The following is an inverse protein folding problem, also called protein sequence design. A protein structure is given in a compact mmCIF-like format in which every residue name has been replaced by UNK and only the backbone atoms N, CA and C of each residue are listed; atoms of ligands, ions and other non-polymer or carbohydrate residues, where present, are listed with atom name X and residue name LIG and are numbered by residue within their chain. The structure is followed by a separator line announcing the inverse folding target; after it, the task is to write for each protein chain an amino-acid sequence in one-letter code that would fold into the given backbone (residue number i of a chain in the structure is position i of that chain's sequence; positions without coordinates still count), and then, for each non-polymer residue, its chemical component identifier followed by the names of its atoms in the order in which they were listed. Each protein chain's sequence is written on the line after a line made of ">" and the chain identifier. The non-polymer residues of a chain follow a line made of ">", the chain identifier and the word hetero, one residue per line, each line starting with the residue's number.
data_IF_739960486859
#
_entry.id   IF_739960486859
#
_cell.length_a   1.000
_cell.length_b   1.000
_cell.length_c   1.000
_cell.angle_alpha   90.00
_cell.angle_beta   90.00
_cell.angle_gamma   90.00
#
_symmetry.space_group_name_H-M   'P 1'
#
loop_
_entity.id
_entity.type
_entity.pdbx_description
1 polymer ?
#
# COMPACT_ATOMS: atom_id res chain seq x y z
N UNK A 1 35.20 -18.15 9.18
CA UNK A 1 34.14 -16.62 9.00
C UNK A 1 32.58 -17.21 9.39
N UNK A 2 32.30 -16.86 10.40
CA UNK A 2 30.80 -17.72 10.88
C UNK A 2 29.78 -16.42 10.24
N UNK A 3 28.98 -16.87 9.05
CA UNK A 3 27.66 -16.50 9.03
C UNK A 3 26.90 -16.11 9.35
N UNK A 4 27.00 -14.47 10.31
CA UNK A 4 25.29 -14.06 11.06
C UNK A 4 24.47 -14.66 10.26
N UNK A 5 23.04 -15.00 10.53
CA UNK A 5 22.12 -15.31 10.35
C UNK A 5 21.95 -14.12 10.21
N UNK A 6 20.94 -13.71 8.85
CA UNK A 6 19.83 -12.66 8.54
C UNK A 6 18.83 -12.20 9.76
N UNK A 7 19.34 -11.15 10.19
CA UNK A 7 18.31 -10.40 11.32
C UNK A 7 16.84 -10.35 10.91
N UNK A 8 16.00 -10.99 11.04
CA UNK A 8 14.15 -11.17 11.11
C UNK A 8 14.04 -9.15 11.57
N UNK A 9 13.61 -8.36 10.87
CA UNK A 9 13.17 -7.10 11.65
C UNK A 9 11.67 -7.38 11.42
N UNK A 10 11.06 -6.71 12.68
CA UNK A 10 9.55 -6.54 12.88
C UNK A 10 8.76 -5.54 11.83
N UNK A 11 7.80 -5.91 11.57
CA UNK A 11 6.80 -4.73 10.07
C UNK A 11 7.01 -2.93 11.55
N UNK A 12 6.74 -3.38 12.72
CA UNK A 12 6.79 -2.34 13.56
C UNK A 12 8.69 -1.37 13.49
N UNK A 13 9.57 -2.22 13.24
CA UNK A 13 10.73 -2.08 13.77
C UNK A 13 11.01 -0.95 12.50
N UNK A 14 10.53 -1.49 11.48
CA UNK A 14 11.02 -0.53 9.89
C UNK A 14 10.03 0.38 9.44
N UNK A 15 9.08 0.37 10.49
CA UNK A 15 8.43 2.16 10.58
C UNK A 15 8.18 2.72 11.95
N UNK A 16 9.36 3.20 12.29
CA UNK A 16 9.01 3.73 13.35
C UNK A 16 7.98 5.01 13.39
N UNK A 17 7.80 5.77 12.45
CA UNK A 17 6.75 6.31 11.80
C UNK A 17 5.21 6.19 12.57
N UNK A 18 4.81 4.99 12.91
CA UNK A 18 3.87 4.28 13.22
C UNK A 18 3.44 4.37 14.51
N UNK A 19 4.79 5.00 15.40
CA UNK A 19 4.82 5.21 16.75
C UNK A 19 4.45 6.71 16.91
N UNK A 20 5.14 7.43 16.22
CA UNK A 20 4.56 8.94 15.36
C UNK A 20 3.02 8.80 15.29
N UNK A 21 2.50 8.46 14.80
CA UNK A 21 1.44 8.43 14.64
C UNK A 21 0.35 7.43 15.86
N UNK A 22 0.95 7.08 16.56
CA UNK A 22 0.27 6.15 17.87
C UNK A 22 0.11 7.28 18.84
N UNK A 23 1.30 8.52 18.99
CA UNK A 23 1.35 9.12 19.54
C UNK A 23 -0.37 10.44 19.29
N UNK A 24 -0.29 10.57 17.77
CA UNK A 24 -1.39 11.82 17.48
C UNK A 24 -2.72 10.86 17.64
N UNK A 25 -2.83 9.34 17.84
CA UNK A 25 -4.33 9.25 18.14
C UNK A 25 -4.53 9.73 19.60
N UNK A 26 -3.65 10.28 20.66
CA UNK A 26 -4.07 11.19 21.81
C UNK A 26 -4.75 12.12 21.43
N UNK A 27 -5.10 12.82 20.26
CA UNK A 27 -5.49 14.10 19.89
C UNK A 27 -6.37 13.95 18.70
N UNK A 28 -7.63 15.37 19.00
CA UNK A 28 -8.29 14.97 18.00
C UNK A 28 -8.53 15.17 16.42
N UNK A 29 -9.56 14.38 15.21
CA UNK A 29 -8.80 13.83 14.46
C UNK A 29 -8.56 15.15 13.65
N UNK A 30 -9.25 16.13 14.21
CA UNK A 30 -9.05 17.66 13.37
C UNK A 30 -7.58 17.68 13.38
N UNK A 31 -6.89 17.72 14.69
CA UNK A 31 -5.38 18.41 14.98
C UNK A 31 -4.64 16.88 14.62
N UNK A 32 -4.55 15.70 14.22
CA UNK A 32 -4.19 14.69 13.46
C UNK A 32 -3.45 15.61 12.21
N UNK A 33 -4.76 15.71 11.67
CA UNK A 33 -4.55 16.50 10.29
C UNK A 33 -3.93 17.39 9.91
N UNK A 34 -3.84 18.54 10.77
CA UNK A 34 -2.95 19.23 10.70
C UNK A 34 -1.49 19.21 10.79
N UNK A 35 -1.07 18.69 11.95
CA UNK A 35 0.46 18.05 11.79
C UNK A 35 0.85 16.67 10.40
N UNK A 36 -0.14 16.45 9.92
CA UNK A 36 0.56 15.51 9.04
C UNK A 36 0.44 16.22 7.15
N UNK A 37 -0.86 16.98 7.32
CA UNK A 37 -0.23 17.99 6.26
C UNK A 37 0.88 18.66 5.90
N UNK A 38 1.36 19.39 7.22
CA UNK A 38 2.68 20.00 7.36
C UNK A 38 4.00 19.40 7.09
N UNK A 39 3.57 17.48 7.16
CA UNK A 39 4.55 17.48 6.50
C UNK A 39 5.25 16.60 5.14
N UNK A 40 4.26 16.97 4.08
CA UNK A 40 4.31 16.93 2.95
C UNK A 40 4.18 15.48 2.52
N UNK A 41 4.17 14.59 3.26
CA UNK A 41 4.80 13.08 2.83
C UNK A 41 3.35 12.24 2.15
N UNK A 42 3.49 11.47 0.81
CA UNK A 42 2.40 11.00 0.26
C UNK A 42 1.94 10.18 0.95
N UNK A 43 3.23 9.18 2.05
CA UNK A 43 3.29 8.19 2.84
C UNK A 43 2.91 7.97 3.90
N UNK A 44 3.02 9.68 4.98
CA UNK A 44 2.16 9.35 6.24
C UNK A 44 0.67 9.88 5.95
N UNK A 45 0.38 10.46 5.14
CA UNK A 45 -1.10 10.82 4.69
C UNK A 45 -1.89 9.71 3.84
N UNK A 46 -1.17 8.53 3.19
CA UNK A 46 -1.35 7.42 3.06
C UNK A 46 -2.41 6.55 4.36
N UNK A 47 -1.27 6.31 5.14
CA UNK A 47 -0.97 5.41 6.40
C UNK A 47 -2.57 5.83 7.73
N UNK A 48 -2.45 7.62 7.34
CA UNK A 48 -3.88 8.17 8.16
C UNK A 48 -5.01 7.58 7.56
N UNK A 49 -5.07 7.79 6.36
CA UNK A 49 -6.86 7.60 5.45
C UNK A 49 -6.96 5.70 5.81
N UNK A 50 -5.32 5.16 5.78
CA UNK A 50 -5.71 3.69 6.07
C UNK A 50 -5.86 3.14 7.33
N UNK A 51 -6.04 4.21 8.11
CA UNK A 51 -6.42 3.84 9.63
C UNK A 51 -7.88 4.29 9.91
N UNK A 52 -8.47 5.29 8.66
CA UNK A 52 -9.92 5.59 8.82
C UNK A 52 -10.75 4.33 8.13
N UNK A 53 -9.92 3.39 7.25
CA UNK A 53 -10.40 2.79 6.13
C UNK A 53 -10.79 1.52 6.97
N UNK A 54 -9.25 1.25 8.06
CA UNK A 54 -9.94 -0.45 9.07
C UNK A 54 -10.74 0.35 10.17
N UNK A 55 -11.01 1.45 10.88
CA UNK A 55 -11.62 2.25 11.27
C UNK A 55 -13.41 1.73 10.81
N UNK A 56 -13.86 1.91 9.87
CA UNK A 56 -15.05 1.96 8.63
C UNK A 56 -15.16 0.21 8.55
N UNK A 57 -13.97 -0.61 8.45
CA UNK A 57 -14.24 -1.96 8.33
C UNK A 57 -14.45 -2.44 9.59
N UNK A 58 -13.89 -2.01 10.16
CA UNK A 58 -14.40 -2.71 12.27
C UNK A 58 -15.79 -2.59 11.98
N UNK A 59 -16.48 -1.48 11.94
CA UNK A 59 -17.92 -1.23 11.69
C UNK A 59 -18.56 -1.83 10.92
N UNK A 60 -18.30 -2.90 10.29
CA UNK A 60 -19.14 -3.18 8.73
C UNK A 60 -19.78 -2.16 7.75
N UNK A 61 -18.84 -0.71 8.21
CA UNK A 61 -18.98 -0.42 6.69
C UNK A 61 -18.10 -0.18 5.27
N UNK A 62 -18.74 -1.06 4.81
CA UNK A 62 -17.61 -2.00 3.86
C UNK A 62 -17.29 -0.84 2.66
N UNK A 63 -18.37 -0.66 1.76
CA UNK A 63 -18.58 0.68 0.86
C UNK A 63 -17.22 1.65 1.14
N UNK A 64 -17.57 2.12 2.08
CA UNK A 64 -16.69 3.46 2.67
C UNK A 64 -15.28 3.47 3.20
N UNK A 65 -15.76 1.80 3.85
CA UNK A 65 -13.59 1.36 4.20
C UNK A 65 -13.29 1.10 2.82
N UNK A 66 -13.94 0.55 1.86
CA UNK A 66 -13.00 0.81 0.33
C UNK A 66 -12.92 2.00 -0.17
N UNK A 67 -13.96 2.64 -0.29
CA UNK A 67 -13.68 4.00 -0.80
C UNK A 67 -12.50 5.08 -0.38
N UNK A 68 -12.37 4.72 1.19
CA UNK A 68 -10.98 5.14 2.25
C UNK A 68 -9.66 4.42 1.55
N UNK A 69 -9.76 3.10 1.67
CA UNK A 69 -8.75 2.36 0.97
C UNK A 69 -8.17 2.56 -0.54
N UNK A 70 -8.67 3.05 -0.97
CA UNK A 70 -8.79 3.78 -2.54
C UNK A 70 -7.84 5.18 -2.40
N UNK A 71 -8.71 5.65 -1.60
CA UNK A 71 -8.20 7.43 -1.92
C UNK A 71 -6.79 7.42 -0.69
N UNK A 72 -6.68 6.48 0.31
CA UNK A 72 -5.17 5.90 0.71
C UNK A 72 -4.02 5.46 -0.61
N UNK A 73 -4.55 5.08 -1.59
CA UNK A 73 -3.88 4.78 -1.71
C UNK A 73 -3.41 5.72 -3.49
N UNK A 74 -4.23 6.80 -3.22
CA UNK A 74 -4.62 7.90 -4.09
C UNK A 74 -3.32 8.86 -3.53
N UNK A 75 -3.10 8.70 -1.89
CA UNK A 75 -2.29 9.27 -2.03
C UNK A 75 -0.77 9.00 -1.79
N UNK A 76 0.11 8.00 -2.93
CA UNK A 76 0.98 7.61 -3.03
C UNK A 76 1.18 7.38 -4.70
N UNK A 77 0.07 7.23 -5.35
CA UNK A 77 -0.41 7.22 -6.96
C UNK A 77 -1.11 8.25 -7.37
N UNK A 78 -0.62 8.60 -8.53
CA UNK A 78 -1.25 9.71 -9.00
C UNK A 78 -2.47 9.39 -9.60
N UNK A 79 -3.87 10.25 -9.61
CA UNK A 79 -5.14 10.08 -9.83
C UNK A 79 -5.03 9.62 -10.87
N UNK A 80 -4.88 10.12 -12.15
CA UNK A 80 -4.58 9.91 -13.84
C UNK A 80 -4.51 8.03 -13.62
N UNK A 81 -3.89 7.63 -12.66
CA UNK A 81 -3.17 6.24 -12.20
C UNK A 81 -4.69 5.04 -13.02
N UNK A 82 -5.06 4.31 -13.50
CA UNK A 82 -5.96 3.56 -13.61
C UNK A 82 -5.68 2.63 -12.33
N UNK A 83 -6.80 2.10 -11.48
CA UNK A 83 -6.94 1.67 -10.49
C UNK A 83 -8.12 0.57 -10.49
N UNK A 84 -7.81 -0.75 -10.46
CA UNK A 84 -7.10 -1.96 -10.42
C UNK A 84 -6.15 -1.44 -11.94
N UNK A 85 -5.12 -1.81 -11.72
CA UNK A 85 -4.39 -1.72 -13.17
C UNK A 85 -4.88 -2.66 -14.25
N UNK A 86 -4.36 -2.18 -15.57
CA UNK A 86 -5.27 -3.23 -16.54
C UNK A 86 -4.06 -4.23 -17.31
N UNK A 87 -2.54 -3.86 -16.89
CA UNK A 87 -1.52 -4.21 -17.52
C UNK A 87 -0.73 -4.97 -16.62
N UNK A 88 -0.22 -6.25 -16.91
CA UNK A 88 1.05 -6.96 -15.98
C UNK A 88 1.92 -6.01 -15.69
N UNK A 89 2.18 -5.71 -16.63
CA UNK A 89 3.92 -4.55 -16.75
C UNK A 89 3.20 -3.11 -16.34
N UNK A 90 3.04 -2.31 -15.60
CA UNK A 90 3.06 -0.97 -15.50
C UNK A 90 3.92 -0.09 -15.29
N UNK A 91 4.46 0.56 -16.49
CA UNK A 91 5.45 1.47 -16.60
C UNK A 91 5.37 2.22 -15.47
N UNK A 92 4.37 2.88 -14.90
CA UNK A 92 4.36 4.07 -13.48
C UNK A 92 4.31 3.18 -12.44
N UNK A 93 4.25 1.70 -12.15
CA UNK A 93 4.49 1.60 -11.33
C UNK A 93 6.01 0.83 -10.84
N UNK A 94 6.43 0.32 -12.62
CA UNK A 94 8.07 0.82 -12.21
C UNK A 94 8.84 1.06 -11.80
N UNK A 95 8.43 2.49 -12.29
CA UNK A 95 8.74 3.82 -12.17
C UNK A 95 8.92 4.28 -10.15
N UNK A 96 7.52 4.19 -10.00
CA UNK A 96 7.08 4.54 -8.68
C UNK A 96 8.26 3.72 -7.80
N UNK A 97 8.38 2.32 -8.56
CA UNK A 97 9.22 1.64 -7.22
C UNK A 97 10.38 0.68 -7.62
N UNK A 98 11.04 1.22 -8.72
CA UNK A 98 12.47 1.20 -8.99
C UNK A 98 13.86 1.93 -8.32
N UNK A 99 13.45 2.70 -7.11
CA UNK A 99 14.34 3.77 -6.60
C UNK A 99 14.70 3.24 -5.30
N UNK A 100 15.59 2.84 -4.90
CA UNK A 100 16.30 2.41 -3.72
C UNK A 100 15.41 2.97 -2.24
N UNK A 101 14.43 2.74 -1.53
CA UNK A 101 13.97 3.20 -0.36
C UNK A 101 12.42 3.19 -1.00
N UNK A 102 12.67 2.87 -1.77
CA UNK A 102 10.34 3.00 -1.88
C UNK A 102 9.90 1.75 -1.62
N UNK A 103 10.34 0.97 -0.90
CA UNK A 103 10.02 -0.75 -0.89
C UNK A 103 8.63 -0.09 0.26
N UNK A 104 8.36 0.72 1.10
CA UNK A 104 8.04 1.21 2.00
C UNK A 104 6.32 1.49 1.54
N UNK A 105 6.20 2.06 0.22
CA UNK A 105 5.47 2.51 -0.52
C UNK A 105 4.81 0.68 -1.04
N UNK A 106 5.43 0.29 -1.25
CA UNK A 106 4.81 -0.78 -1.68
C UNK A 106 4.19 -1.54 -0.95
N UNK A 107 4.67 -1.89 0.26
CA UNK A 107 4.13 -2.17 1.02
C UNK A 107 2.83 -1.56 1.48
N UNK A 108 2.44 -0.36 1.58
CA UNK A 108 1.49 0.05 1.41
C UNK A 108 0.40 0.30 1.06
N UNK A 109 0.65 0.19 -0.54
CA UNK A 109 -0.15 0.27 -1.68
C UNK A 109 -0.59 -1.87 -1.63
N UNK A 110 0.77 -2.74 -1.13
CA UNK A 110 -0.13 -4.20 -1.21
C UNK A 110 -1.30 -3.94 0.11
N UNK A 111 -1.07 -3.36 1.26
CA UNK A 111 -2.29 -3.16 2.26
C UNK A 111 -3.06 -2.97 1.83
N UNK A 112 -3.27 -1.71 1.32
CA UNK A 112 -4.70 -1.31 0.62
C UNK A 112 -5.06 -1.99 -0.29
N UNK A 113 -4.44 -2.36 -1.22
CA UNK A 113 -5.42 -3.83 -2.12
C UNK A 113 -5.80 -4.82 -1.16
N UNK A 114 -5.31 -5.24 -0.48
CA UNK A 114 -5.91 -6.55 0.32
C UNK A 114 -7.14 -5.79 1.23
N UNK A 115 -7.23 -4.81 1.75
CA UNK A 115 -8.23 -4.10 2.23
C UNK A 115 -9.20 -3.73 1.57
N UNK A 116 -8.83 -2.95 0.32
CA UNK A 116 -10.08 -3.22 -0.53
C UNK A 116 -10.71 -4.42 -1.04
N UNK A 117 -9.88 -5.49 -1.22
CA UNK A 117 -10.07 -7.22 -1.46
C UNK A 117 -11.23 -7.49 -0.44
N UNK A 118 -10.45 -7.19 0.52
CA UNK A 118 -11.61 -7.33 1.94
C UNK A 118 -12.91 -7.17 2.00
N UNK A 119 -13.06 -5.76 1.47
CA UNK A 119 -14.27 -4.75 1.54
C UNK A 119 -14.91 -5.66 0.34
N UNK A 120 -14.62 -6.13 -0.78
CA UNK A 120 -15.34 -6.59 -1.97
C UNK A 120 -15.48 -7.70 -1.19
N UNK A 121 -15.10 -8.81 -1.07
CA UNK A 121 -15.36 -10.10 -0.23
C UNK A 121 -16.46 -9.73 0.83
N UNK A 122 -16.81 -9.24 1.56
CA UNK A 122 -17.52 -8.98 2.95
C UNK A 122 -19.25 -8.14 2.24
N UNK A 123 -18.94 -7.73 0.77
CA UNK A 123 -19.97 -7.24 -0.14
C UNK A 123 -20.14 -8.38 -0.96
N UNK A 124 -19.83 -9.36 -0.95
CA UNK A 124 -19.98 -10.17 -2.42
C UNK A 124 -19.57 -9.98 -3.76
N UNK A 125 -18.76 -9.13 -3.90
CA UNK A 125 -18.00 -8.69 -4.85
C UNK A 125 -16.79 -9.28 -5.92
N UNK A 126 -17.42 -10.33 -5.74
CA UNK A 126 -15.66 -11.24 -6.11
C UNK A 126 -14.98 -10.98 -7.42
N UNK A 127 -15.89 -10.88 -8.19
CA UNK A 127 -14.61 -10.26 -9.45
C UNK A 127 -14.04 -9.08 -9.18
N UNK A 128 -14.55 -8.17 -8.79
CA UNK A 128 -13.60 -6.73 -7.51
C UNK A 128 -12.68 -7.58 -6.70
N UNK A 129 -12.96 -8.05 -5.87
CA UNK A 129 -11.83 -8.90 -4.98
C UNK A 129 -10.43 -9.45 -5.77
N UNK A 130 -11.04 -10.34 -6.58
CA UNK A 130 -9.97 -10.73 -7.56
C UNK A 130 -9.31 -9.87 -7.94
N UNK A 131 -9.42 -8.73 -9.10
CA UNK A 131 -9.02 -7.86 -9.76
C UNK A 131 -7.86 -7.44 -8.41
N UNK A 132 -8.33 -6.81 -7.46
CA UNK A 132 -7.62 -6.35 -6.14
C UNK A 132 -6.91 -7.13 -5.95
N UNK A 133 -6.63 -8.47 -5.37
CA UNK A 133 -5.59 -9.79 -5.21
C UNK A 133 -4.78 -9.94 -6.96
N UNK A 134 -5.19 -9.77 -7.89
CA UNK A 134 -4.20 -9.95 -9.32
C UNK A 134 -3.37 -8.03 -9.00
N UNK A 135 -3.93 -6.85 -8.80
CA UNK A 135 -3.05 -6.09 -8.63
C UNK A 135 -1.78 -5.92 -7.49
N UNK A 136 -2.32 -6.52 -6.03
CA UNK A 136 -0.58 -7.03 -5.17
C UNK A 136 -0.10 -7.78 -6.42
N UNK A 137 0.03 -9.03 -6.91
CA UNK A 137 0.80 -9.35 -8.19
C UNK A 137 1.27 -8.60 -8.73
N UNK A 138 0.77 -7.60 -9.61
CA UNK A 138 1.38 -6.87 -10.67
C UNK A 138 2.20 -5.67 -9.52
N UNK A 139 1.92 -5.11 -8.41
CA UNK A 139 2.83 -4.98 -7.66
C UNK A 139 4.02 -5.90 -7.45
N UNK A 140 4.51 -6.53 -7.53
CA UNK A 140 5.89 -7.50 -7.18
C UNK A 140 6.45 -8.05 -8.52
N UNK A 141 5.81 -8.16 -9.49
CA UNK A 141 6.05 -8.42 -10.70
C UNK A 141 6.55 -7.12 -11.04
N UNK A 142 5.91 -6.22 -11.05
CA UNK A 142 6.57 -4.68 -11.11
C UNK A 142 7.92 -4.09 -10.69
N UNK A 143 8.11 -4.51 -9.46
CA UNK A 143 9.57 -4.03 -8.13
C UNK A 143 10.24 -5.20 -8.82
N UNK A 144 9.94 -6.52 -8.95
CA UNK A 144 10.80 -7.52 -9.48
C UNK A 144 11.88 -7.29 -10.99
N UNK A 145 11.01 -6.55 -11.66
CA UNK A 145 11.42 -6.19 -13.21
C UNK A 145 12.35 -5.13 -12.95
N UNK A 146 12.07 -3.98 -12.14
CA UNK A 146 12.58 -2.73 -11.62
C UNK A 146 13.80 -3.04 -11.30
N UNK A 147 13.87 -3.91 -9.92
CA UNK A 147 15.09 -4.03 -9.54
C UNK A 147 16.04 -5.18 -10.31
N UNK A 148 15.86 -6.44 -10.44
CA UNK A 148 16.10 -7.35 -11.32
C UNK A 148 15.80 -7.58 -12.97
N UNK A 149 16.03 -6.66 -14.07
CA UNK A 149 15.31 -6.82 -14.83
C UNK A 149 15.96 -8.13 -15.72
N UNK A 150 17.06 -8.81 -15.53
CA UNK A 150 17.28 -9.71 -16.21
C UNK A 150 16.52 -11.56 -15.28
N UNK A 151 15.96 -11.29 -14.58
CA UNK A 151 15.46 -12.66 -13.77
C UNK A 151 13.70 -12.74 -14.88
N UNK A 152 13.48 -11.55 -15.32
CA UNK A 152 12.37 -12.33 -16.35
C UNK A 152 12.58 -12.77 -17.80
N UNK A 153 13.98 -11.93 -17.94
CA UNK A 153 14.13 -12.83 -18.99
C UNK A 153 14.19 -14.30 -19.65
N UNK A 154 14.13 -15.13 -18.75
CA UNK A 154 13.93 -16.94 -17.77
C UNK A 154 12.89 -17.42 -18.19
N UNK A 155 12.07 -16.64 -18.50
CA UNK A 155 10.72 -17.54 -17.77
C UNK A 155 9.89 -17.51 -19.45
N UNK A 156 10.33 -16.21 -20.13
CA UNK A 156 9.99 -16.60 -21.79
C UNK A 156 10.78 -18.12 -22.17
N UNK A 157 10.41 -19.40 -22.17
CA UNK A 157 10.51 -20.46 -23.20
C UNK A 157 9.10 -21.35 -23.39
#
# INVERSE_FOLDING_TARGET
>A
MAEEAPRIYTYKELRPELDVLSFSNSLPLEWQWEAMTDSGSPCLRSLWINRQADELLKKGKYKHAKDKYILAMRAIIPRDFALPAKEYINPRYMTLLASEGHWKEQLDLVERCEGVARCCLEMEELNGAMDWLQEIQILFICQTTATHPDKLRKCSL
#
